data_IF_794757960185
#
_entry.id   IF_794757960185
#
_cell.length_a   1.000
_cell.length_b   1.000
_cell.length_c   1.000
_cell.angle_alpha   90.00
_cell.angle_beta   90.00
_cell.angle_gamma   90.00
#
_symmetry.space_group_name_H-M   'P 1'
#
loop_
_entity.id
_entity.type
_entity.pdbx_description
1 polymer ?
#
# COMPACT_ATOMS: atom_id res chain seq x y z
N UNK A 1 38.75 -30.68 -21.69
CA UNK A 1 39.17 -29.59 -20.71
C UNK A 1 37.94 -29.58 -19.51
N UNK A 2 38.19 -29.86 -18.51
CA UNK A 2 37.62 -29.75 -16.99
C UNK A 2 37.08 -28.18 -16.89
N UNK A 3 36.03 -27.86 -17.13
CA UNK A 3 35.61 -26.37 -16.67
C UNK A 3 35.56 -26.62 -15.28
N UNK A 4 36.45 -25.50 -15.24
CA UNK A 4 36.96 -25.37 -13.50
C UNK A 4 36.08 -24.31 -13.45
N UNK A 5 34.87 -24.58 -12.69
CA UNK A 5 33.30 -23.86 -12.02
C UNK A 5 34.86 -22.63 -11.30
N UNK A 6 34.60 -21.29 -11.38
CA UNK A 6 35.26 -20.01 -9.97
C UNK A 6 33.20 -19.47 -9.68
N UNK A 7 34.01 -19.88 -8.28
CA UNK A 7 32.72 -18.75 -7.89
C UNK A 7 33.02 -17.40 -6.88
N UNK A 8 32.87 -16.59 -7.15
CA UNK A 8 32.92 -15.57 -6.46
C UNK A 8 31.38 -14.94 -5.05
N UNK A 9 32.13 -14.36 -3.97
CA UNK A 9 30.92 -13.45 -3.32
C UNK A 9 31.27 -11.82 -3.81
N UNK A 10 30.09 -11.59 -3.90
CA UNK A 10 29.50 -10.15 -4.55
C UNK A 10 28.88 -9.49 -3.87
N UNK A 11 29.14 -8.45 -3.13
CA UNK A 11 28.33 -7.86 -3.06
C UNK A 11 27.75 -6.68 -3.80
N UNK A 12 25.91 -5.93 -3.72
CA UNK A 12 25.36 -5.30 -4.61
C UNK A 12 25.27 -4.29 -3.72
N UNK A 13 25.09 -2.96 -4.22
CA UNK A 13 24.46 -1.46 -3.39
C UNK A 13 22.59 -1.55 -4.39
N UNK A 14 22.11 -1.12 -3.77
CA UNK A 14 20.50 -0.81 -4.33
C UNK A 14 21.19 0.23 -5.31
N UNK A 15 20.14 -0.54 -6.66
CA UNK A 15 19.39 0.17 -8.02
C UNK A 15 21.07 -0.18 -8.78
N UNK A 16 21.79 -0.67 -8.48
CA UNK A 16 22.96 -0.51 -9.39
C UNK A 16 23.26 -2.57 -9.87
N UNK A 17 23.88 -2.39 -11.10
CA UNK A 17 24.34 -3.90 -11.52
C UNK A 17 25.47 -3.85 -11.72
N UNK A 18 26.28 -3.61 -11.08
CA UNK A 18 27.87 -4.35 -10.87
C UNK A 18 27.88 -3.79 -9.69
N UNK A 19 28.76 -5.38 -9.12
CA UNK A 19 29.37 -5.35 -7.57
C UNK A 19 30.29 -4.32 -6.90
N UNK A 20 30.26 -3.95 -6.29
CA UNK A 20 30.88 -3.25 -4.82
C UNK A 20 31.69 -3.35 -4.72
N UNK A 21 32.02 -4.81 -4.00
CA UNK A 21 33.45 -5.85 -3.84
C UNK A 21 32.68 -6.82 -4.49
N UNK A 22 34.07 -7.52 -4.97
CA UNK A 22 33.80 -9.02 -5.76
C UNK A 22 35.18 -9.84 -4.76
N UNK A 23 35.04 -10.91 -4.52
CA UNK A 23 36.18 -11.70 -3.70
C UNK A 23 35.80 -13.50 -4.68
N UNK A 24 36.99 -13.48 -5.12
CA UNK A 24 36.80 -15.11 -5.97
C UNK A 24 37.28 -15.50 -4.89
N UNK A 25 36.02 -17.47 -4.41
CA UNK A 25 36.61 -18.08 -3.91
C UNK A 25 37.26 -19.25 -4.00
N UNK A 26 38.40 -19.01 -5.19
CA UNK A 26 39.34 -19.76 -5.72
C UNK A 26 40.63 -20.00 -4.43
N UNK A 27 40.94 -20.76 -4.22
CA UNK A 27 41.71 -21.12 -2.58
C UNK A 27 41.42 -20.96 -1.63
N UNK A 28 39.81 -20.38 -1.09
CA UNK A 28 39.68 -20.11 0.33
C UNK A 28 39.33 -21.80 0.62
N UNK A 29 39.29 -21.51 2.28
CA UNK A 29 38.49 -22.36 2.95
C UNK A 29 37.74 -22.43 3.94
N UNK A 30 36.50 -22.04 4.36
CA UNK A 30 35.31 -22.03 4.68
C UNK A 30 35.68 -22.89 6.19
N UNK A 31 35.07 -22.29 7.32
CA UNK A 31 35.24 -22.69 8.85
C UNK A 31 34.51 -22.16 9.54
N UNK A 32 33.86 -22.81 10.33
CA UNK A 32 33.15 -22.11 11.64
C UNK A 32 33.54 -21.29 12.54
N UNK A 33 33.23 -19.83 13.13
CA UNK A 33 34.07 -19.13 13.64
C UNK A 33 32.75 -19.21 15.19
N UNK A 34 33.78 -19.06 16.72
CA UNK A 34 33.62 -18.17 17.56
C UNK A 34 33.31 -16.73 17.36
N UNK A 35 32.14 -16.07 17.94
CA UNK A 35 32.02 -14.88 18.32
C UNK A 35 33.43 -14.22 18.65
N UNK A 36 34.07 -13.44 17.90
CA UNK A 36 35.70 -12.58 18.87
C UNK A 36 34.96 -11.65 19.48
N UNK A 37 34.91 -11.58 20.40
CA UNK A 37 34.74 -10.43 21.57
C UNK A 37 35.37 -9.27 21.44
N UNK A 38 36.53 -9.12 20.51
CA UNK A 38 37.19 -7.58 20.02
C UNK A 38 36.74 -7.39 18.50
N UNK A 39 35.71 -7.67 18.01
CA UNK A 39 34.94 -7.00 16.66
C UNK A 39 33.77 -7.01 16.65
N UNK A 40 33.09 -6.13 17.67
CA UNK A 40 31.83 -5.51 17.58
C UNK A 40 31.46 -5.43 15.92
N UNK A 41 30.88 -6.82 15.27
CA UNK A 41 29.79 -6.17 14.26
C UNK A 41 28.77 -6.40 14.60
N UNK A 42 28.17 -4.68 14.44
CA UNK A 42 27.00 -4.62 14.92
C UNK A 42 25.64 -5.19 15.14
N UNK A 43 25.49 -6.19 13.91
CA UNK A 43 24.46 -6.93 14.08
C UNK A 43 24.57 -8.77 14.01
N UNK A 44 25.42 -8.82 13.94
CA UNK A 44 25.48 -10.86 13.60
C UNK A 44 25.72 -11.38 14.90
N UNK A 45 25.29 -12.21 14.79
CA UNK A 45 25.17 -13.56 16.24
C UNK A 45 26.09 -14.43 16.00
N UNK A 46 26.13 -15.27 14.81
CA UNK A 46 26.60 -16.63 14.62
C UNK A 46 27.56 -16.45 13.14
N UNK A 47 28.66 -16.66 13.72
CA UNK A 47 29.62 -16.49 12.97
C UNK A 47 30.63 -17.35 11.93
N UNK A 48 31.18 -17.57 11.04
CA UNK A 48 32.11 -18.49 9.82
C UNK A 48 32.91 -17.27 9.02
N UNK A 49 34.09 -17.86 8.74
CA UNK A 49 35.27 -17.49 8.70
C UNK A 49 35.62 -18.42 7.15
N UNK A 50 36.07 -17.48 5.86
CA UNK A 50 37.16 -17.88 4.70
C UNK A 50 38.42 -17.28 4.94
N UNK A 51 39.11 -18.72 4.55
CA UNK A 51 40.89 -17.97 4.60
C UNK A 51 40.98 -18.64 3.59
N UNK A 52 42.05 -17.79 3.35
CA UNK A 52 43.50 -17.97 2.15
C UNK A 52 44.52 -17.69 2.36
N UNK A 53 45.90 -17.66 2.29
CA UNK A 53 47.17 -17.28 2.67
C UNK A 53 47.05 -15.96 2.92
N UNK A 54 47.31 -15.45 4.13
CA UNK A 54 47.37 -13.81 4.85
C UNK A 54 46.04 -13.36 4.40
N UNK A 55 44.81 -14.04 3.96
CA UNK A 55 43.96 -13.14 4.23
C UNK A 55 42.09 -13.88 5.06
N UNK A 56 41.80 -13.18 6.00
CA UNK A 56 40.83 -14.21 5.81
C UNK A 56 39.87 -13.02 6.17
N UNK A 57 38.73 -13.80 6.21
CA UNK A 57 37.24 -12.59 5.35
C UNK A 57 36.34 -13.46 7.13
N UNK A 58 35.53 -12.65 7.66
CA UNK A 58 34.70 -13.02 8.37
C UNK A 58 33.54 -12.47 8.31
N UNK A 59 32.72 -13.66 8.14
CA UNK A 59 31.10 -13.49 8.39
C UNK A 59 30.23 -13.40 8.93
N UNK A 60 28.96 -13.06 9.32
CA UNK A 60 28.03 -12.97 10.39
C UNK A 60 26.74 -13.36 9.94
N UNK A 61 26.00 -13.77 10.55
CA UNK A 61 24.47 -14.25 10.62
C UNK A 61 23.65 -14.24 11.72
N UNK A 62 22.31 -13.73 11.56
CA UNK A 62 21.85 -13.73 12.78
C UNK A 62 21.04 -14.80 12.96
N UNK A 63 20.77 -16.14 12.10
CA UNK A 63 20.48 -17.09 12.47
C UNK A 63 21.27 -18.71 12.28
N UNK A 64 21.67 -19.51 12.96
CA UNK A 64 22.35 -20.60 13.09
C UNK A 64 22.52 -21.48 12.06
N UNK A 65 20.85 -21.73 11.27
CA UNK A 65 20.50 -22.31 10.65
C UNK A 65 20.91 -21.79 9.13
N UNK A 66 20.98 -20.28 9.33
CA UNK A 66 21.30 -19.39 7.93
C UNK A 66 22.81 -19.64 7.68
N UNK A 67 23.34 -19.40 9.05
CA UNK A 67 24.90 -19.92 9.31
C UNK A 67 25.63 -21.52 8.66
N UNK A 68 24.87 -22.41 8.80
CA UNK A 68 24.65 -23.45 8.45
C UNK A 68 24.44 -23.66 7.07
N UNK A 69 23.46 -22.87 6.57
CA UNK A 69 23.52 -23.44 5.17
C UNK A 69 24.75 -22.37 4.20
N UNK A 70 25.10 -21.46 4.77
CA UNK A 70 26.07 -20.19 3.91
C UNK A 70 27.88 -21.36 4.04
N UNK A 71 27.81 -21.99 5.24
CA UNK A 71 29.21 -22.77 5.54
C UNK A 71 28.86 -23.92 4.28
N UNK A 72 27.57 -24.81 4.31
CA UNK A 72 27.44 -25.25 3.45
C UNK A 72 27.75 -25.30 2.03
N UNK A 73 27.33 -24.34 1.42
CA UNK A 73 27.35 -23.50 0.53
C UNK A 73 28.88 -23.13 -0.33
N UNK A 74 29.47 -22.71 0.86
CA UNK A 74 31.17 -22.16 0.59
C UNK A 74 31.75 -23.23 0.80
N UNK A 75 31.54 -24.39 1.21
CA UNK A 75 32.23 -25.62 1.22
C UNK A 75 32.23 -26.22 -0.29
N UNK A 76 30.90 -25.77 -0.72
CA UNK A 76 30.91 -26.69 -2.09
C UNK A 76 31.48 -25.88 -3.17
N UNK A 77 31.21 -24.78 -3.14
CA UNK A 77 32.20 -23.60 -3.96
C UNK A 77 33.74 -23.14 -4.12
N UNK A 78 33.89 -23.79 -2.97
CA UNK A 78 35.72 -23.59 -2.69
C UNK A 78 36.12 -24.80 -3.07
N UNK A 79 35.68 -26.01 -3.07
CA UNK A 79 35.84 -27.49 -3.54
C UNK A 79 37.45 -27.99 -2.24
N UNK A 80 37.28 -27.47 -0.73
CA UNK A 80 38.41 -27.46 -0.16
C UNK A 80 37.74 -29.14 0.28
N UNK A 81 38.95 -29.44 0.89
CA UNK A 81 39.43 -31.29 0.94
C UNK A 81 38.85 -31.26 2.21
N UNK A 82 38.96 -30.42 3.26
CA UNK A 82 38.48 -30.67 4.19
C UNK A 82 36.90 -30.41 5.01
N UNK A 83 35.75 -31.14 5.40
CA UNK A 83 34.69 -31.01 5.91
C UNK A 83 34.57 -30.27 6.88
N UNK A 84 33.81 -28.80 7.15
CA UNK A 84 33.63 -27.99 8.11
C UNK A 84 32.66 -28.85 8.83
N UNK A 85 33.33 -28.66 10.28
CA UNK A 85 32.56 -29.15 11.25
C UNK A 85 31.90 -28.21 12.67
N UNK A 86 30.57 -28.13 12.57
CA UNK A 86 29.86 -27.63 12.96
C UNK A 86 30.30 -27.63 14.95
N UNK A 87 30.20 -26.63 15.47
CA UNK A 87 30.32 -26.44 17.05
C UNK A 87 29.67 -27.23 17.45
N UNK A 88 30.40 -29.09 18.36
CA UNK A 88 29.47 -28.84 19.42
C UNK A 88 28.59 -28.53 20.09
N UNK A 89 27.54 -28.03 20.17
CA UNK A 89 26.67 -27.89 21.34
C UNK A 89 26.57 -29.12 21.94
N UNK A 90 27.36 -28.79 23.00
CA UNK A 90 27.09 -30.15 24.60
C UNK A 90 25.87 -29.68 24.76
N UNK A 91 24.54 -29.65 24.80
CA UNK A 91 23.25 -29.82 24.72
C UNK A 91 22.73 -31.78 25.03
N UNK A 92 23.58 -31.29 26.82
CA UNK A 92 23.11 -32.59 27.69
C UNK A 92 23.61 -32.53 29.23
N UNK A 93 23.09 -31.21 29.76
CA UNK A 93 23.21 -31.59 31.37
C UNK A 93 22.85 -29.96 32.06
N UNK A 94 22.07 -29.70 33.10
CA UNK A 94 22.03 -28.68 33.87
C UNK A 94 21.29 -27.80 33.57
N UNK A 95 19.82 -27.40 33.54
CA UNK A 95 19.08 -27.25 34.62
C UNK A 95 20.05 -26.46 35.84
N UNK A 96 19.43 -24.97 35.61
CA UNK A 96 19.48 -24.06 36.61
C UNK A 96 20.69 -23.37 36.01
N UNK A 97 20.63 -21.74 36.27
CA UNK A 97 21.74 -20.75 37.35
C UNK A 97 22.35 -20.28 35.19
N UNK A 98 22.14 -19.38 34.94
CA UNK A 98 21.78 -17.92 34.81
C UNK A 98 21.24 -17.00 34.44
N UNK A 99 20.12 -16.77 34.94
CA UNK A 99 19.58 -15.22 34.81
C UNK A 99 20.30 -14.19 35.11
N UNK A 100 20.51 -13.72 33.52
CA UNK A 100 20.60 -12.02 34.37
C UNK A 100 21.05 -10.91 33.10
N UNK A 101 21.22 -11.47 31.57
CA UNK A 101 21.26 -10.42 30.94
C UNK A 101 20.34 -10.36 29.29
N UNK A 102 19.39 -11.53 29.53
CA UNK A 102 18.27 -12.01 28.16
C UNK A 102 17.08 -11.38 28.70
N UNK A 103 16.72 -10.75 30.02
CA UNK A 103 15.31 -10.59 30.15
C UNK A 103 14.49 -9.95 28.95
N UNK A 104 15.35 -9.17 28.05
CA UNK A 104 14.31 -8.10 27.50
C UNK A 104 13.71 -8.87 26.58
N UNK A 105 14.52 -9.79 25.19
CA UNK A 105 14.13 -9.94 24.42
C UNK A 105 13.47 -11.71 24.69
N UNK A 106 13.89 -12.26 25.50
CA UNK A 106 12.82 -13.33 25.81
C UNK A 106 11.57 -12.92 25.92
N UNK A 107 10.82 -11.90 26.32
CA UNK A 107 10.29 -11.30 27.10
C UNK A 107 9.32 -11.15 25.65
N UNK A 108 9.40 -10.58 24.91
CA UNK A 108 8.98 -10.20 23.71
C UNK A 108 8.68 -10.97 22.47
N UNK A 109 9.86 -12.41 22.59
CA UNK A 109 10.09 -13.80 21.88
C UNK A 109 8.69 -14.70 22.53
N UNK A 110 8.89 -14.91 23.67
CA UNK A 110 7.45 -15.28 24.14
C UNK A 110 6.14 -14.91 24.06
N UNK A 111 6.13 -13.58 24.56
CA UNK A 111 4.73 -12.87 24.38
C UNK A 111 4.31 -12.89 23.10
N UNK A 112 5.32 -12.69 21.61
CA UNK A 112 4.91 -12.97 20.13
C UNK A 112 4.61 -14.49 19.83
N UNK A 113 5.14 -15.39 20.81
CA UNK A 113 4.98 -16.90 20.71
C UNK A 113 3.62 -17.44 21.60
N UNK A 114 3.19 -16.85 22.52
CA UNK A 114 2.45 -16.94 23.63
C UNK A 114 0.90 -15.95 22.64
N UNK A 115 1.15 -15.20 21.50
CA UNK A 115 -0.14 -14.66 20.95
C UNK A 115 -0.44 -15.13 19.26
N UNK A 116 0.37 -16.49 19.30
CA UNK A 116 0.07 -16.91 17.91
C UNK A 116 1.25 -16.24 16.54
N UNK A 117 2.05 -15.48 16.74
CA UNK A 117 2.14 -14.84 15.51
C UNK A 117 3.37 -15.45 14.59
N UNK A 118 3.75 -16.80 15.26
CA UNK A 118 4.68 -17.32 14.01
C UNK A 118 4.19 -17.91 13.01
N UNK A 119 2.37 -18.18 12.80
CA UNK A 119 1.71 -18.68 11.95
C UNK A 119 1.74 -17.91 10.43
N UNK A 120 1.76 -16.38 11.38
CA UNK A 120 1.86 -15.11 10.39
C UNK A 120 3.01 -15.17 9.89
N UNK A 121 4.31 -15.04 10.50
CA UNK A 121 5.32 -14.79 9.76
C UNK A 121 5.76 -15.96 8.75
N UNK A 122 5.26 -17.64 8.55
CA UNK A 122 5.34 -18.18 7.96
C UNK A 122 4.17 -18.15 7.11
N UNK A 123 3.17 -17.72 7.15
CA UNK A 123 1.98 -17.33 5.83
C UNK A 123 2.45 -17.05 4.82
N UNK A 124 2.54 -17.41 3.22
CA UNK A 124 2.69 -16.77 2.15
C UNK A 124 1.78 -15.72 1.62
N UNK A 125 2.32 -14.60 1.92
CA UNK A 125 1.53 -13.32 1.49
C UNK A 125 1.12 -13.42 -0.25
N UNK A 126 1.35 -14.31 -0.97
CA UNK A 126 0.92 -14.38 -2.40
C UNK A 126 -0.46 -14.78 -2.25
N UNK A 127 -1.09 -15.65 -0.94
CA UNK A 127 -2.23 -16.51 -0.92
C UNK A 127 -3.01 -16.14 -0.81
N UNK A 128 -3.40 -14.52 -0.07
CA UNK A 128 -4.33 -14.19 0.72
C UNK A 128 -5.12 -13.07 -0.23
N UNK A 129 -6.13 -12.82 -0.32
CA UNK A 129 -6.65 -11.86 -1.36
C UNK A 129 -6.91 -10.56 -0.80
N UNK A 130 -5.59 -9.66 -1.30
CA UNK A 130 -4.95 -8.34 -0.95
C UNK A 130 -5.87 -7.21 -1.51
N UNK A 131 -7.29 -7.45 -2.35
CA UNK A 131 -8.33 -6.95 -2.66
C UNK A 131 -9.01 -6.23 -1.64
N UNK A 132 -9.37 -7.56 -0.56
CA UNK A 132 -9.89 -7.53 0.61
C UNK A 132 -8.90 -7.16 1.87
N UNK A 133 -7.52 -7.27 2.02
CA UNK A 133 -7.16 -7.28 3.49
C UNK A 133 -7.00 -5.58 2.70
N UNK A 134 -6.71 -5.07 1.17
CA UNK A 134 -6.51 -3.63 1.16
C UNK A 134 -7.25 -2.95 1.66
N UNK A 135 -8.98 -3.06 1.24
CA UNK A 135 -9.96 -2.44 1.95
C UNK A 135 -10.01 -2.18 3.22
N UNK A 136 -9.67 -3.41 3.95
CA UNK A 136 -9.71 -3.04 5.28
C UNK A 136 -9.01 -2.76 6.03
N UNK A 137 -7.19 -2.36 5.28
CA UNK A 137 -5.99 -1.37 5.79
C UNK A 137 -6.45 -0.24 5.35
N UNK A 138 -7.83 0.15 4.22
CA UNK A 138 -7.92 1.29 3.73
C UNK A 138 -8.83 1.94 4.70
N UNK A 139 -9.78 1.13 4.59
CA UNK A 139 -10.83 1.51 5.41
C UNK A 139 -10.69 1.90 7.00
N UNK A 140 -9.57 0.96 7.53
CA UNK A 140 -9.18 1.28 8.99
C UNK A 140 -8.48 2.65 8.63
N UNK A 141 -7.62 3.21 8.15
CA UNK A 141 -6.77 4.51 7.88
C UNK A 141 -8.08 5.38 7.90
N UNK A 142 -8.90 5.44 7.36
CA UNK A 142 -9.78 6.04 7.12
C UNK A 142 -10.33 7.11 8.57
N UNK A 143 -10.88 5.80 9.03
CA UNK A 143 -10.91 5.61 10.18
C UNK A 143 -10.23 6.50 11.22
N UNK A 144 -9.51 5.84 11.37
CA UNK A 144 -7.64 6.96 12.18
C UNK A 144 -7.87 8.02 11.96
N UNK A 145 -7.56 8.67 10.62
CA UNK A 145 -7.34 10.37 10.05
C UNK A 145 -8.71 10.61 10.42
N UNK A 146 -10.15 10.25 10.09
CA UNK A 146 -11.12 10.98 10.54
C UNK A 146 -11.90 11.63 11.83
N UNK A 147 -10.53 10.31 13.04
CA UNK A 147 -10.42 10.98 14.51
C UNK A 147 -9.27 11.83 14.82
N UNK A 148 -8.59 11.90 13.28
CA UNK A 148 -7.45 13.25 14.26
C UNK A 148 -7.78 14.39 14.33
N UNK A 149 -7.14 14.92 15.43
CA UNK A 149 -7.72 16.35 16.08
C UNK A 149 -7.46 17.62 14.86
N UNK A 150 -6.57 17.09 13.89
CA UNK A 150 -6.67 17.83 12.65
C UNK A 150 -7.82 18.03 11.37
N UNK A 151 -8.65 18.38 11.37
CA UNK A 151 -10.33 18.26 10.62
C UNK A 151 -9.01 17.90 9.10
N UNK A 152 -9.14 16.27 9.24
CA UNK A 152 -8.37 15.86 7.55
C UNK A 152 -9.43 15.68 6.40
N UNK A 153 -10.64 16.20 7.28
CA UNK A 153 -12.32 15.96 6.18
C UNK A 153 -11.66 15.07 4.54
N UNK A 154 -11.28 13.60 5.53
CA UNK A 154 -11.09 12.17 4.96
C UNK A 154 -9.76 12.42 4.15
N UNK A 155 -9.07 13.46 4.06
CA UNK A 155 -7.62 13.03 3.19
C UNK A 155 -6.50 12.63 3.75
N UNK A 156 -5.96 11.62 3.15
CA UNK A 156 -4.76 10.57 3.81
C UNK A 156 -3.39 11.83 3.81
N UNK A 157 -3.19 11.81 4.87
CA UNK A 157 -1.49 12.16 5.47
C UNK A 157 -0.85 11.51 4.15
N UNK A 158 0.46 12.26 3.55
CA UNK A 158 1.18 12.03 2.34
C UNK A 158 2.10 10.49 2.73
N UNK A 159 2.39 10.26 4.15
CA UNK A 159 2.79 8.88 4.88
C UNK A 159 1.87 7.88 3.89
N UNK A 160 0.50 8.19 4.71
CA UNK A 160 -0.39 7.42 4.75
C UNK A 160 -0.80 6.68 3.57
N UNK A 161 -0.80 7.70 2.49
CA UNK A 161 -1.22 7.83 0.66
C UNK A 161 0.10 6.54 0.11
N UNK A 162 1.76 6.97 0.45
CA UNK A 162 2.60 6.19 0.41
C UNK A 162 2.65 4.58 0.72
N UNK A 163 1.85 4.44 2.05
CA UNK A 163 2.00 3.26 2.29
C UNK A 163 0.99 2.33 1.70
N UNK A 164 -0.06 3.17 1.45
CA UNK A 164 -1.13 2.09 0.96
C UNK A 164 -0.45 1.97 -0.91
N UNK A 165 -0.21 3.14 -1.41
CA UNK A 165 0.44 2.89 -2.81
C UNK A 165 1.66 1.74 -2.76
N UNK A 166 2.34 1.60 -1.88
CA UNK A 166 3.52 0.50 -2.01
C UNK A 166 2.96 -0.47 -1.98
N UNK A 167 2.00 -0.82 -0.77
CA UNK A 167 1.20 -1.91 -0.54
C UNK A 167 0.52 -2.58 -1.93
N UNK A 168 0.02 -1.61 -2.98
CA UNK A 168 -0.86 -1.97 -4.06
C UNK A 168 -0.02 -2.60 -4.92
N UNK A 169 1.19 -1.61 -5.26
CA UNK A 169 2.26 -1.73 -6.26
C UNK A 169 2.90 -3.21 -5.88
N UNK A 170 3.03 -3.97 -4.72
CA UNK A 170 3.67 -5.10 -4.37
C UNK A 170 2.80 -6.39 -4.60
N UNK A 171 1.35 -6.21 -4.21
CA UNK A 171 0.32 -7.12 -4.02
C UNK A 171 -0.56 -7.45 -5.56
N UNK A 172 -0.36 -5.65 -6.17
CA UNK A 172 -0.94 -6.25 -7.44
C UNK A 172 -2.73 -5.35 -7.75
N UNK A 173 -2.96 -4.80 -6.45
CA UNK A 173 -4.39 -4.59 -6.22
C UNK A 173 -4.58 -3.17 -6.89
N UNK A 174 -5.71 -3.74 -7.75
CA UNK A 174 -6.17 -3.04 -8.62
C UNK A 174 -6.60 -1.46 -8.52
N UNK A 175 -6.22 -0.12 -9.17
CA UNK A 175 -6.82 0.73 -9.03
C UNK A 175 -7.99 1.74 -8.74
N UNK A 176 -8.97 0.64 -9.77
CA UNK A 176 -10.38 1.37 -9.51
C UNK A 176 -10.95 0.64 -8.42
N UNK A 177 -10.61 -0.68 -8.00
CA UNK A 177 -10.96 -0.99 -6.48
C UNK A 177 -10.94 -0.56 -5.36
N UNK A 178 -9.78 0.16 -5.25
CA UNK A 178 -9.38 0.81 -4.49
C UNK A 178 -10.15 2.68 -4.36
N UNK A 179 -10.33 2.99 -5.05
CA UNK A 179 -11.62 4.16 -5.54
C UNK A 179 -12.78 4.04 -5.22
N UNK A 180 -13.10 2.43 -5.47
CA UNK A 180 -14.73 2.03 -5.61
C UNK A 180 -14.74 2.12 -3.70
N UNK A 181 -13.84 1.48 -3.16
CA UNK A 181 -13.93 1.03 -2.08
C UNK A 181 -13.82 2.12 -1.20
N UNK A 182 -13.14 3.28 -1.66
CA UNK A 182 -12.65 4.55 -0.78
C UNK A 182 -13.65 5.48 -0.96
N UNK A 183 -14.60 5.23 -2.45
CA UNK A 183 -15.59 6.44 -2.49
C UNK A 183 -16.75 5.78 -2.15
N UNK A 184 -16.82 4.26 -1.75
CA UNK A 184 -18.29 4.03 -0.77
C UNK A 184 -17.24 4.20 0.71
N UNK A 185 -16.52 4.10 1.16
CA UNK A 185 -16.27 4.43 2.53
C UNK A 185 -16.31 5.85 2.71
N UNK A 186 -16.09 6.84 1.69
CA UNK A 186 -16.26 8.12 2.08
C UNK A 186 -17.74 8.48 2.34
N UNK A 187 -18.77 7.90 1.42
CA UNK A 187 -20.22 8.17 1.58
C UNK A 187 -20.64 7.65 2.58
N UNK A 188 -20.05 6.49 3.00
CA UNK A 188 -20.64 6.04 4.79
C UNK A 188 -20.38 6.81 5.37
N UNK A 189 -19.12 7.61 5.73
CA UNK A 189 -19.34 8.49 6.64
C UNK A 189 -20.06 9.84 6.62
N UNK A 190 -19.77 10.38 5.33
CA UNK A 190 -20.56 11.47 4.71
C UNK A 190 -22.08 11.84 5.09
N UNK A 191 -22.68 10.06 4.92
CA UNK A 191 -23.87 9.84 5.56
C UNK A 191 -24.48 9.77 7.23
N UNK A 192 -23.17 9.25 7.33
CA UNK A 192 -23.30 9.22 9.22
C UNK A 192 -23.15 10.87 10.03
N UNK A 193 -22.63 12.00 8.98
CA UNK A 193 -22.55 12.93 9.35
C UNK A 193 -21.21 13.50 9.60
N UNK A 194 -20.06 12.90 9.31
CA UNK A 194 -18.47 13.47 9.62
C UNK A 194 -18.34 14.48 7.84
N UNK A 195 -17.98 14.99 8.13
CA UNK A 195 -17.54 16.47 7.16
C UNK A 195 -16.44 15.74 6.26
N UNK A 196 -16.64 15.18 5.35
CA UNK A 196 -16.13 15.08 3.83
C UNK A 196 -15.60 15.73 3.22
N UNK A 197 -14.16 15.84 2.64
CA UNK A 197 -13.90 16.94 1.43
C UNK A 197 -14.89 16.64 0.39
N UNK A 198 -15.37 17.16 -0.42
CA UNK A 198 -16.23 17.30 -1.65
C UNK A 198 -15.19 16.91 -2.99
N UNK A 199 -13.90 17.48 -2.58
CA UNK A 199 -12.77 17.13 -3.85
C UNK A 199 -12.36 16.19 -3.63
N UNK A 200 -12.45 15.46 -2.77
CA UNK A 200 -12.04 14.07 -2.64
C UNK A 200 -12.75 12.97 -3.13
N UNK A 201 -14.12 13.03 -2.49
CA UNK A 201 -15.30 12.60 -3.22
C UNK A 201 -15.28 12.40 -4.67
N UNK A 202 -15.42 13.62 -5.44
CA UNK A 202 -15.65 13.92 -6.92
C UNK A 202 -14.05 13.15 -7.56
N UNK A 203 -12.65 13.56 -6.68
CA UNK A 203 -11.55 12.83 -7.49
C UNK A 203 -11.85 11.10 -7.61
N UNK A 204 -12.16 10.78 -7.01
CA UNK A 204 -12.36 8.97 -6.35
C UNK A 204 -13.73 8.69 -7.83
N UNK A 205 -14.58 9.56 -7.38
CA UNK A 205 -15.68 9.44 -8.71
C UNK A 205 -15.36 9.73 -9.82
N UNK A 206 -14.34 10.70 -10.10
CA UNK A 206 -13.95 10.78 -11.53
C UNK A 206 -12.80 9.87 -12.22
N UNK A 207 -12.35 9.41 -10.87
CA UNK A 207 -11.30 7.66 -11.33
C UNK A 207 -11.78 6.60 -11.87
N UNK A 208 -13.50 6.42 -11.07
CA UNK A 208 -14.29 5.48 -11.48
C UNK A 208 -14.52 5.36 -12.66
N UNK A 209 -14.96 6.86 -12.73
CA UNK A 209 -16.24 6.76 -13.93
C UNK A 209 -15.36 6.81 -15.50
N UNK A 210 -13.94 6.89 -15.47
CA UNK A 210 -13.31 7.59 -16.13
C UNK A 210 -13.03 5.95 -16.45
N UNK A 211 -12.49 4.72 -15.75
CA UNK A 211 -12.15 3.35 -15.49
C UNK A 211 -13.58 2.60 -16.38
N UNK A 212 -14.60 2.74 -15.63
CA UNK A 212 -15.95 2.19 -16.10
C UNK A 212 -16.26 2.60 -17.26
N UNK A 213 -16.28 3.93 -17.91
CA UNK A 213 -16.01 4.36 -19.62
C UNK A 213 -15.40 3.42 -20.55
N UNK A 214 -14.30 3.16 -19.85
CA UNK A 214 -13.50 2.62 -21.18
C UNK A 214 -12.70 3.67 -21.71
N UNK A 215 -12.53 5.00 -21.65
CA UNK A 215 -12.19 6.03 -22.64
C UNK A 215 -10.96 6.12 -21.67
N UNK A 216 -9.85 5.47 -21.96
CA UNK A 216 -8.38 5.56 -22.23
C UNK A 216 -7.60 5.53 -23.81
N UNK A 217 -7.06 6.75 -24.11
CA UNK A 217 -6.20 7.20 -25.22
C UNK A 217 -5.55 5.92 -25.70
N UNK A 218 -4.15 5.77 -24.62
CA UNK A 218 -3.58 4.48 -24.47
C UNK A 218 -3.71 3.32 -24.07
N UNK A 219 -5.19 2.79 -24.47
CA UNK A 219 -5.27 1.25 -23.60
C UNK A 219 -6.25 0.59 -24.33
N UNK A 220 -6.11 0.07 -25.71
CA UNK A 220 -6.92 -0.86 -26.43
C UNK A 220 -7.94 -2.43 -25.61
N UNK A 221 -7.50 -2.20 -24.41
CA UNK A 221 -8.07 -2.94 -23.43
C UNK A 221 -8.21 -2.71 -22.15
N UNK A 222 -9.87 -2.92 -22.56
CA UNK A 222 -10.95 -2.97 -21.71
C UNK A 222 -10.40 -3.79 -20.42
N UNK A 223 -9.71 -3.60 -19.46
CA UNK A 223 -9.58 -4.26 -18.42
C UNK A 223 -10.15 -4.73 -17.06
N UNK A 224 -11.84 -3.86 -17.27
CA UNK A 224 -12.82 -3.35 -16.53
C UNK A 224 -13.34 -5.09 -15.87
N UNK A 225 -13.63 -5.47 -15.06
CA UNK A 225 -14.73 -6.19 -14.35
C UNK A 225 -15.88 -6.11 -14.00
N UNK A 226 -17.04 -6.84 -13.95
CA UNK A 226 -18.48 -6.59 -14.37
C UNK A 226 -18.35 -6.15 -12.63
N UNK A 227 -17.78 -6.83 -11.57
CA UNK A 227 -18.74 -6.60 -10.57
C UNK A 227 -17.71 -5.21 -10.49
N UNK A 228 -16.70 -4.99 -10.97
CA UNK A 228 -16.79 -3.69 -10.49
C UNK A 228 -17.10 -2.21 -10.85
N UNK A 229 -18.02 -2.60 -12.32
CA UNK A 229 -18.96 -1.65 -12.80
C UNK A 229 -20.19 -2.07 -12.12
N UNK A 230 -20.86 -3.13 -11.89
CA UNK A 230 -21.91 -3.07 -10.81
C UNK A 230 -22.12 -2.56 -9.40
N UNK A 231 -20.21 -2.21 -8.66
CA UNK A 231 -20.64 -1.76 -7.86
C UNK A 231 -20.52 -0.15 -7.73
N UNK A 232 -19.57 0.22 -9.21
CA UNK A 232 -19.53 1.61 -9.56
C UNK A 232 -21.19 1.94 -9.92
N UNK A 233 -21.62 1.19 -10.72
CA UNK A 233 -23.57 1.53 -10.37
C UNK A 233 -23.93 1.88 -9.25
N UNK A 234 -23.91 0.89 -8.49
CA UNK A 234 -24.55 1.26 -6.66
C UNK A 234 -23.86 2.32 -6.16
N UNK A 235 -22.66 2.66 -5.92
CA UNK A 235 -22.33 3.63 -5.41
C UNK A 235 -22.67 5.35 -5.74
N UNK A 236 -22.88 5.23 -7.58
CA UNK A 236 -23.52 6.49 -8.18
C UNK A 236 -24.53 6.57 -8.03
N UNK A 237 -25.56 5.70 -7.82
CA UNK A 237 -26.74 5.95 -7.36
C UNK A 237 -27.03 6.60 -5.98
N UNK A 238 -26.47 5.96 -4.98
CA UNK A 238 -26.14 5.90 -3.66
C UNK A 238 -25.65 7.93 -3.33
N UNK A 239 -24.45 7.68 -4.00
CA UNK A 239 -23.86 9.81 -4.35
C UNK A 239 -25.29 10.36 -4.75
N UNK A 240 -25.78 10.42 -5.80
CA UNK A 240 -26.91 10.77 -6.05
C UNK A 240 -28.10 11.13 -5.50
N UNK A 241 -28.67 9.91 -4.60
CA UNK A 241 -29.46 10.03 -3.43
C UNK A 241 -29.15 11.08 -2.19
N UNK A 242 -27.87 11.00 -1.90
CA UNK A 242 -26.89 11.46 -1.15
C UNK A 242 -27.06 13.22 -1.18
N UNK A 243 -26.18 13.49 -2.56
CA UNK A 243 -26.25 15.03 -3.12
C UNK A 243 -28.10 15.37 -2.82
N UNK A 244 -29.17 14.82 -3.82
CA UNK A 244 -30.56 15.65 -3.42
C UNK A 244 -30.78 15.51 -2.39
N UNK A 245 -30.92 14.70 -1.46
CA UNK A 245 -31.11 14.80 0.15
C UNK A 245 -30.49 15.89 0.86
N UNK A 246 -29.18 16.40 0.62
CA UNK A 246 -28.67 17.78 0.86
C UNK A 246 -28.41 18.47 0.61
N UNK A 247 -29.20 18.53 -0.99
CA UNK A 247 -30.15 19.80 -1.28
C UNK A 247 -31.53 19.68 -0.93
N UNK A 248 -32.11 18.99 -1.11
CA UNK A 248 -33.30 19.19 -0.91
C UNK A 248 -33.88 19.54 0.86
N UNK A 249 -33.11 18.51 1.30
CA UNK A 249 -33.33 18.85 3.26
C UNK A 249 -32.39 19.47 3.16
N UNK A 250 -32.49 21.02 3.32
CA UNK A 250 -31.44 22.59 3.95
C UNK A 250 -31.43 22.58 5.35
N UNK A 251 -30.54 21.68 5.50
CA UNK A 251 -30.07 21.33 6.81
C UNK A 251 -29.65 22.64 7.41
N UNK A 252 -29.90 23.11 8.84
CA UNK A 252 -29.40 24.29 9.76
C UNK A 252 -27.79 24.51 9.26
N UNK A 253 -27.40 23.15 8.68
CA UNK A 253 -25.66 23.69 8.56
C UNK A 253 -25.36 24.16 7.28
N UNK A 254 -24.86 25.43 7.35
CA UNK A 254 -24.48 25.97 6.06
C UNK A 254 -23.10 25.67 5.66
N UNK A 255 -22.30 24.95 5.74
CA UNK A 255 -21.10 24.33 5.65
C UNK A 255 -21.33 22.76 4.48
N UNK A 256 -22.23 22.29 5.37
CA UNK A 256 -22.49 20.99 4.47
C UNK A 256 -23.25 21.47 3.11
N UNK A 257 -23.93 22.32 3.20
CA UNK A 257 -24.81 22.85 2.17
C UNK A 257 -23.79 23.17 0.53
N UNK A 258 -22.78 24.07 1.11
CA UNK A 258 -21.87 24.29 0.48
C UNK A 258 -20.75 23.64 -0.08
N UNK A 259 -20.74 22.61 0.57
CA UNK A 259 -19.82 21.38 0.66
C UNK A 259 -20.60 20.52 -0.33
N UNK A 260 -21.79 19.76 -0.38
CA UNK A 260 -22.63 19.62 -1.67
C UNK A 260 -23.31 20.02 -2.99
N UNK A 261 -22.74 21.44 -2.78
CA UNK A 261 -22.98 22.34 -4.13
C UNK A 261 -22.01 21.78 -4.70
N UNK A 262 -20.37 22.36 -4.33
CA UNK A 262 -19.10 22.48 -5.13
C UNK A 262 -19.11 20.72 -5.40
N UNK A 263 -19.34 19.83 -4.75
CA UNK A 263 -19.36 18.48 -5.38
C UNK A 263 -20.22 18.17 -6.42
N UNK A 264 -21.34 18.76 -6.62
CA UNK A 264 -22.51 18.56 -7.35
C UNK A 264 -22.23 19.28 -8.74
N UNK A 265 -21.65 20.58 -8.60
CA UNK A 265 -20.63 21.42 -9.69
C UNK A 265 -19.80 20.98 -10.36
N UNK A 266 -18.86 20.30 -9.28
CA UNK A 266 -18.03 19.69 -10.15
C UNK A 266 -18.03 18.32 -10.92
N UNK A 267 -19.02 17.51 -10.62
CA UNK A 267 -19.52 16.54 -11.29
C UNK A 267 -20.17 16.88 -12.34
N UNK A 268 -20.73 17.58 -12.56
CA UNK A 268 -21.78 18.25 -13.38
C UNK A 268 -20.66 18.83 -14.39
N UNK A 269 -19.71 19.96 -14.17
CA UNK A 269 -18.25 19.91 -15.24
C UNK A 269 -17.88 19.07 -15.55
N UNK A 270 -17.55 17.66 -15.31
CA UNK A 270 -17.09 16.50 -15.88
C UNK A 270 -18.04 16.11 -16.64
N UNK A 271 -19.33 15.54 -16.53
CA UNK A 271 -19.65 14.76 -17.15
C UNK A 271 -20.15 15.55 -18.74
N UNK A 272 -20.40 17.41 -18.19
CA UNK A 272 -20.55 18.01 -19.70
C UNK A 272 -19.44 18.21 -20.41
N UNK A 273 -17.96 17.91 -19.82
CA UNK A 273 -16.92 17.98 -20.35
C UNK A 273 -16.72 16.65 -21.45
N UNK A 274 -16.93 15.54 -20.42
CA UNK A 274 -17.37 14.51 -21.33
C UNK A 274 -18.00 13.70 -22.28
N UNK A 275 -19.51 14.54 -22.26
CA UNK A 275 -20.11 14.50 -23.21
C UNK A 275 -19.88 15.30 -24.57
N UNK A 276 -19.02 16.58 -24.34
CA UNK A 276 -18.58 17.41 -25.29
C UNK A 276 -17.23 16.93 -26.34
N UNK A 277 -16.38 15.50 -25.42
CA UNK A 277 -15.55 14.79 -26.28
C UNK A 277 -15.95 13.47 -26.74
N UNK A 278 -17.09 12.93 -26.55
CA UNK A 278 -17.67 11.43 -26.90
C UNK A 278 -18.77 11.84 -27.91
N UNK A 279 -19.29 12.31 -28.90
CA UNK A 279 -19.74 12.32 -30.09
C UNK A 279 -20.91 11.37 -30.01
N UNK A 280 -20.09 10.20 -30.06
CA UNK A 280 -20.99 8.37 -30.41
C UNK A 280 -21.93 7.84 -29.59
N UNK A 281 -21.54 8.28 -27.96
CA UNK A 281 -22.10 7.53 -27.33
C UNK A 281 -22.88 8.09 -25.92
N UNK A 282 -22.49 9.82 -26.13
CA UNK A 282 -22.75 10.40 -25.00
C UNK A 282 -24.24 10.77 -24.52
N UNK A 283 -24.94 10.57 -25.37
CA UNK A 283 -26.30 11.40 -25.41
C UNK A 283 -27.47 10.45 -24.20
N UNK A 284 -26.78 9.14 -24.27
CA UNK A 284 -28.16 8.03 -23.31
C UNK A 284 -27.42 7.77 -22.40
N UNK A 285 -26.34 8.32 -21.91
CA UNK A 285 -25.42 7.53 -20.48
C UNK A 285 -25.64 8.48 -19.26
N UNK A 286 -25.80 9.92 -19.42
CA UNK A 286 -25.95 11.40 -18.61
C UNK A 286 -27.69 12.19 -18.54
N UNK A 287 -28.32 12.04 -19.77
CA UNK A 287 -29.96 12.60 -19.99
C UNK A 287 -30.21 12.29 -18.53
N UNK A 288 -30.76 11.17 -18.10
CA UNK A 288 -31.76 11.01 -16.56
C UNK A 288 -31.01 11.32 -15.67
N UNK A 289 -29.59 11.79 -15.76
CA UNK A 289 -29.02 12.34 -14.58
C UNK A 289 -29.22 13.98 -14.90
N UNK A 290 -29.01 14.54 -15.95
CA UNK A 290 -29.40 16.00 -16.02
C UNK A 290 -30.67 16.49 -16.22
N UNK A 291 -31.53 15.30 -16.17
CA UNK A 291 -33.33 15.87 -15.96
C UNK A 291 -33.67 15.91 -14.42
N UNK A 292 -32.95 15.13 -13.75
CA UNK A 292 -33.10 15.44 -12.02
C UNK A 292 -32.77 16.35 -11.61
N UNK A 293 -31.23 16.75 -11.95
CA UNK A 293 -30.27 17.19 -11.70
C UNK A 293 -30.14 19.03 -12.02
N UNK A 294 -30.86 19.70 -13.24
CA UNK A 294 -30.89 20.81 -13.79
C UNK A 294 -31.81 21.81 -12.94
N UNK A 295 -33.38 21.03 -12.71
CA UNK A 295 -34.14 21.42 -11.58
C UNK A 295 -34.16 22.26 -10.03
N UNK A 296 -32.96 21.32 -9.69
CA UNK A 296 -32.47 20.96 -8.73
C UNK A 296 -31.48 22.52 -8.47
N UNK A 297 -30.73 22.39 -9.50
CA UNK A 297 -29.05 23.51 -9.73
C UNK A 297 -30.30 24.99 -10.29
N UNK A 298 -31.50 24.36 -10.79
CA UNK A 298 -32.31 26.03 -11.11
C UNK A 298 -32.79 26.26 -9.43
N UNK A 299 -33.36 25.36 -8.45
CA UNK A 299 -33.75 25.79 -7.57
C UNK A 299 -32.71 26.83 -6.57
N UNK A 300 -31.64 25.51 -6.55
CA UNK A 300 -30.25 26.39 -5.47
C UNK A 300 -29.72 27.63 -6.74
N UNK A 301 -29.63 28.04 -7.64
CA UNK A 301 -29.66 29.71 -8.20
C UNK A 301 -30.36 30.67 -7.55
N UNK A 302 -31.48 30.06 -7.32
CA UNK A 302 -32.61 31.19 -7.12
C UNK A 302 -32.18 31.28 -5.47
N UNK A 303 -31.80 30.26 -4.69
CA UNK A 303 -31.30 30.67 -2.96
C UNK A 303 -31.29 31.96 -2.79
N UNK A 304 -31.61 32.56 -1.36
CA UNK A 304 -31.60 33.47 -1.14
C UNK A 304 -30.13 33.42 -0.15
N UNK A 305 -28.94 32.25 -0.20
CA UNK A 305 -27.94 32.10 -0.10
C UNK A 305 -26.49 32.38 -1.12
N UNK A 306 -25.89 33.75 -0.36
CA UNK A 306 -25.17 34.71 -1.13
C UNK A 306 -23.56 33.58 -1.64
N UNK A 307 -23.51 32.54 -1.11
CA UNK A 307 -22.59 31.45 -1.03
C UNK A 307 -22.72 30.67 -1.68
N UNK A 308 -23.98 30.18 -2.41
CA UNK A 308 -24.49 29.23 -3.19
C UNK A 308 -24.68 29.47 -4.38
N UNK A 309 -25.50 31.04 -4.40
CA UNK A 309 -25.13 31.94 -5.64
C UNK A 309 -23.81 31.85 -6.27
N UNK A 310 -23.11 32.60 -5.34
CA UNK A 310 -21.90 32.78 -5.86
C UNK A 310 -21.10 31.40 -6.72
N UNK A 311 -21.08 30.22 -5.86
CA UNK A 311 -20.81 28.92 -6.52
C UNK A 311 -21.17 28.67 -8.22
N UNK A 312 -22.61 28.97 -7.93
CA UNK A 312 -23.31 28.59 -9.38
C UNK A 312 -23.05 29.26 -10.36
N UNK A 313 -23.24 30.75 -9.83
CA UNK A 313 -22.43 31.79 -11.03
C UNK A 313 -21.15 31.95 -11.51
N UNK A 314 -19.97 31.72 -10.76
CA UNK A 314 -19.17 31.92 -10.67
C UNK A 314 -18.31 31.28 -12.38
N UNK A 315 -19.39 29.72 -12.72
CA UNK A 315 -19.10 29.29 -13.57
C UNK A 315 -18.99 30.00 -14.59
N UNK A 316 -19.66 31.26 -14.75
CA UNK A 316 -20.17 32.24 -15.80
C UNK A 316 -19.19 33.34 -16.47
N UNK A 317 -18.62 33.15 -15.36
CA UNK A 317 -17.11 34.41 -15.05
C UNK A 317 -15.49 33.59 -15.50
N UNK A 318 -15.76 32.07 -15.39
CA UNK A 318 -14.59 31.93 -16.15
C UNK A 318 -14.50 31.38 -18.02
N UNK A 319 -15.99 31.46 -18.24
CA UNK A 319 -16.06 31.39 -19.72
C UNK A 319 -16.02 32.82 -20.41
N UNK A 320 -15.17 33.80 -20.52
CA UNK A 320 -14.83 34.56 -21.33
C UNK A 320 -13.11 34.47 -22.28
#
# INVERSE_FOLDING_TARGET
MVSQYCFATCSYRERKSEPTEMMPLEGYTVDYAEADNGLIMHDGKYFFKAGREGEIVTFATNEENERHSWVQALYRATGQSHKPTPPITLNNKSSQLNQTSGQKDQIDSDRSKKLGFDEYIQSDPCKFDHHDLFKTLQTATLDFRLNDPYCSLGWLSPGQSYVLEEYCSRYGVRGCLRHLYYLNDLLDRAEQGFMIDPQLLHYSYVFCASHVSGNRPDSNISTITMEEKDRFIEIKERLKQFLEHQVTNFSSDHQIKITACELLQSIMLYMIGKSANNRSNAATSYEKFYEHLFPLVQELSFDSDQGIKGILTYSKSTRL
#
